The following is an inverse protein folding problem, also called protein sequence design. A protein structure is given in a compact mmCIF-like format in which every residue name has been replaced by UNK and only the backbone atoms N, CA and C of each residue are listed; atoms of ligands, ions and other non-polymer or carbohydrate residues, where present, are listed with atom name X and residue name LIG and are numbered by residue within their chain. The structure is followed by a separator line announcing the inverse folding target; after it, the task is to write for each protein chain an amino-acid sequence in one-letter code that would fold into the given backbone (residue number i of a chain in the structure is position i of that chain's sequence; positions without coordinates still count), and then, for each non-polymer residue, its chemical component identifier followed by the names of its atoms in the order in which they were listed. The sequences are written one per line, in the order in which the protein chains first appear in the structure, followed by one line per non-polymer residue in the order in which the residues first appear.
data_IF_153216724090
#
_entry.id   IF_153216724090
#
_cell.length_a   1.000
_cell.length_b   1.000
_cell.length_c   1.000
_cell.angle_alpha   90.00
_cell.angle_beta   90.00
_cell.angle_gamma   90.00
#
_symmetry.space_group_name_H-M   'P 1'
#
loop_
_entity.id
_entity.type
_entity.pdbx_description
1 polymer ?
#
# COMPACT_ATOMS: atom_id res chain seq x y z
N UNK A 1 1.06 35.27 -0.10
CA UNK A 1 2.00 34.72 0.55
C UNK A 1 2.55 33.73 -1.18
N UNK A 2 3.52 33.66 -1.64
CA UNK A 2 4.14 33.30 -2.68
C UNK A 2 4.33 31.78 -2.73
N UNK A 3 3.86 31.29 -3.23
CA UNK A 3 3.74 29.37 -3.60
C UNK A 3 5.13 29.39 -3.45
N UNK A 4 6.16 28.38 -3.33
CA UNK A 4 7.18 28.32 -3.76
C UNK A 4 7.07 27.57 -5.03
N UNK A 5 8.06 27.87 -5.71
CA UNK A 5 8.09 27.45 -7.44
C UNK A 5 8.67 25.99 -7.31
N UNK A 6 9.33 25.77 -6.31
CA UNK A 6 9.20 24.31 -6.29
C UNK A 6 8.18 23.05 -5.34
N UNK A 7 7.82 24.08 -4.81
CA UNK A 7 6.26 23.24 -4.59
C UNK A 7 5.09 23.23 -5.21
N UNK A 8 5.00 23.95 -6.22
CA UNK A 8 4.36 23.82 -7.84
C UNK A 8 5.15 22.71 -8.34
N UNK A 9 6.12 22.96 -8.59
CA UNK A 9 6.52 21.87 -10.13
C UNK A 9 6.63 20.52 -9.00
N UNK A 10 7.19 20.19 -8.01
CA UNK A 10 6.51 18.81 -6.76
C UNK A 10 5.11 18.61 -7.37
N UNK A 11 4.11 19.48 -6.87
CA UNK A 11 2.60 18.80 -7.40
C UNK A 11 2.79 18.81 -8.84
N UNK A 12 3.01 19.38 -9.56
CA UNK A 12 3.11 19.07 -11.20
C UNK A 12 3.52 17.49 -11.36
N UNK A 13 4.34 17.27 -10.84
CA UNK A 13 5.39 16.33 -11.32
C UNK A 13 4.31 14.56 -10.45
N UNK A 14 4.19 14.70 -9.20
CA UNK A 14 3.85 13.98 -8.97
C UNK A 14 2.22 13.74 -9.02
N UNK A 15 1.34 14.85 -9.43
CA UNK A 15 0.33 14.91 -10.02
C UNK A 15 -0.87 15.14 -8.68
N UNK A 16 -2.06 15.11 -9.16
CA UNK A 16 -3.09 14.81 -8.13
C UNK A 16 -4.49 13.85 -8.92
N UNK A 17 -4.99 13.55 -7.92
CA UNK A 17 -6.27 12.61 -8.03
C UNK A 17 -7.26 12.70 -6.89
N UNK A 18 -8.45 11.80 -7.06
CA UNK A 18 -9.44 11.89 -6.34
C UNK A 18 -9.08 11.45 -4.96
N UNK A 19 -9.18 12.14 -4.06
CA UNK A 19 -8.69 11.43 -2.41
C UNK A 19 -9.53 9.99 -2.16
N UNK A 20 -8.94 9.03 -1.86
CA UNK A 20 -9.88 8.00 -1.86
C UNK A 20 -9.19 6.84 -0.41
N UNK A 21 -9.03 7.74 0.74
CA UNK A 21 -8.76 7.28 2.45
C UNK A 21 -9.68 5.85 2.51
N UNK A 22 -8.71 5.09 3.49
CA UNK A 22 -9.38 4.25 4.40
C UNK A 22 -10.88 4.90 4.74
N UNK A 23 -11.87 4.07 4.56
CA UNK A 23 -13.16 3.78 5.45
C UNK A 23 -12.75 3.37 7.22
N UNK A 24 -12.01 2.03 6.97
CA UNK A 24 -12.15 1.47 7.90
C UNK A 24 -9.97 1.48 8.69
N UNK A 25 -9.60 2.00 9.32
CA UNK A 25 -8.50 2.19 9.52
C UNK A 25 -7.79 0.68 9.65
N UNK A 26 -6.70 0.24 9.19
CA UNK A 26 -5.65 -0.56 8.75
C UNK A 26 -6.57 -1.82 8.68
N UNK A 27 -7.42 -1.44 7.40
CA UNK A 27 -8.23 -2.50 6.22
C UNK A 27 -7.90 -1.50 5.06
N UNK A 28 -7.05 -1.98 4.42
CA UNK A 28 -6.31 -1.22 2.90
C UNK A 28 -7.93 -1.11 1.64
N UNK A 29 -8.66 -2.26 1.76
CA UNK A 29 -9.22 -2.76 1.12
C UNK A 29 -10.34 -1.79 1.28
N UNK A 30 -10.71 -1.40 2.26
CA UNK A 30 -11.99 -0.56 2.30
C UNK A 30 -12.13 0.96 2.17
N UNK A 31 -11.62 1.31 0.40
CA UNK A 31 -11.58 2.87 0.74
C UNK A 31 -12.50 3.61 -0.43
N UNK A 32 -12.79 4.72 -0.39
CA UNK A 32 -13.81 5.04 -0.70
C UNK A 32 -13.97 6.41 -0.90
N UNK A 33 -14.22 7.11 -2.05
CA UNK A 33 -14.39 8.40 -2.52
C UNK A 33 -14.83 9.26 -1.20
N UNK A 34 -13.44 9.95 -1.21
CA UNK A 34 -14.10 11.14 -0.31
C UNK A 34 -14.99 12.61 -0.33
N UNK A 35 -16.46 12.78 0.26
CA UNK A 35 -16.21 13.81 -0.17
C UNK A 35 -15.86 15.36 0.63
N UNK A 36 -16.14 17.01 0.04
CA UNK A 36 -15.90 17.75 1.10
C UNK A 36 -16.83 18.91 0.36
N UNK A 37 -16.83 19.95 1.14
CA UNK A 37 -17.97 20.89 0.97
C UNK A 37 -16.94 21.77 0.23
N UNK A 38 -17.12 22.12 -0.95
CA UNK A 38 -17.10 23.27 -1.86
C UNK A 38 -17.56 24.55 -1.64
N UNK A 39 -17.56 25.41 -2.61
CA UNK A 39 -17.83 26.49 -2.76
C UNK A 39 -19.31 26.47 -3.45
N UNK A 40 -19.74 25.47 -4.12
CA UNK A 40 -20.82 25.27 -4.87
C UNK A 40 -21.62 23.88 -4.41
N UNK A 41 -21.25 23.57 -3.25
CA UNK A 41 -21.99 22.27 -2.74
C UNK A 41 -20.88 21.54 -2.40
N UNK A 42 -21.40 19.89 -2.18
CA UNK A 42 -20.55 19.22 -2.41
C UNK A 42 -19.67 18.45 -3.41
N UNK A 43 -18.67 18.51 -3.79
CA UNK A 43 -17.46 18.23 -4.76
C UNK A 43 -16.78 16.57 -3.71
N UNK A 44 -16.35 16.27 -5.09
CA UNK A 44 -14.40 15.11 -4.84
C UNK A 44 -13.72 15.14 -4.17
N UNK A 45 -13.43 15.52 -3.00
CA UNK A 45 -12.03 15.42 -2.46
C UNK A 45 -10.51 15.48 -2.72
N UNK A 46 -9.55 16.35 -3.54
CA UNK A 46 -8.37 15.93 -4.20
C UNK A 46 -7.29 15.50 -3.31
N UNK A 47 -6.37 15.12 -3.57
CA UNK A 47 -5.64 14.12 -2.82
C UNK A 47 -4.14 14.71 -4.28
N UNK A 48 -3.08 15.42 -3.59
CA UNK A 48 -1.92 15.92 -4.35
C UNK A 48 -0.50 15.54 -4.06
N UNK A 49 0.71 15.52 -4.85
CA UNK A 49 1.80 15.34 -4.47
C UNK A 49 2.41 14.23 -3.65
N UNK A 50 3.34 13.98 -2.41
CA UNK A 50 3.64 12.57 -2.48
C UNK A 50 2.08 11.65 -1.82
N UNK A 51 1.21 12.10 -1.19
CA UNK A 51 -0.06 11.28 -1.01
C UNK A 51 -0.58 11.00 -2.21
N UNK A 52 -0.93 11.41 -2.91
CA UNK A 52 -1.33 11.22 -4.39
C UNK A 52 -0.66 10.35 -4.93
N UNK A 53 0.81 9.94 -4.94
CA UNK A 53 1.61 8.82 -5.15
C UNK A 53 1.41 7.91 -3.98
N UNK A 54 1.17 8.04 -2.91
CA UNK A 54 1.28 7.17 -1.58
C UNK A 54 0.18 6.40 -1.49
N UNK A 55 -1.31 6.95 -1.83
CA UNK A 55 -2.29 6.60 -2.01
C UNK A 55 -2.25 5.57 -3.36
N UNK A 56 -1.51 6.16 -5.01
CA UNK A 56 -1.67 5.00 -5.70
C UNK A 56 -1.41 3.78 -5.85
N UNK A 57 -0.11 3.89 -5.18
CA UNK A 57 0.92 2.81 -4.50
C UNK A 57 -0.49 1.72 -4.24
N UNK A 58 -0.61 2.27 -2.64
CA UNK A 58 -1.31 1.55 -2.19
C UNK A 58 -2.80 0.67 -2.84
N UNK A 59 -3.47 0.91 -3.76
CA UNK A 59 -4.13 1.07 -4.33
C UNK A 59 -3.94 -0.31 -5.44
N UNK A 60 -2.65 -0.19 -6.07
CA UNK A 60 -2.51 -0.78 -7.38
C UNK A 60 -1.67 -1.92 -5.89
N UNK A 61 -1.71 -1.61 -5.04
CA UNK A 61 -1.00 -3.38 -3.76
C UNK A 61 -1.24 -3.88 -3.31
N UNK A 62 -3.28 -3.20 -3.32
CA UNK A 62 -4.29 -3.93 -2.99
C UNK A 62 -5.50 -4.63 -4.09
N UNK A 63 -5.10 -4.00 -4.78
CA UNK A 63 -6.18 -5.03 -6.34
C UNK A 63 -4.66 -5.91 -7.10
N UNK A 64 -5.60 -6.58 -6.82
CA UNK A 64 -5.19 -8.42 -7.88
C UNK A 64 -4.97 -7.67 -9.09
N UNK A 65 -3.35 -8.68 -9.33
CA UNK A 65 -3.08 -8.34 -10.68
C UNK A 65 -4.28 -8.80 -12.08
N UNK A 66 -4.40 -8.13 -13.04
CA UNK A 66 -5.41 -8.48 -13.67
C UNK A 66 -7.05 -8.84 -13.62
N UNK A 67 -7.24 -8.25 -12.59
CA UNK A 67 -8.61 -7.77 -12.11
C UNK A 67 -9.27 -6.90 -12.52
N UNK A 68 -8.70 -5.79 -13.39
CA UNK A 68 -9.16 -4.92 -14.35
C UNK A 68 -9.44 -5.40 -15.41
N UNK A 69 -10.39 -5.66 -16.43
CA UNK A 69 -10.20 -5.94 -18.01
C UNK A 69 -10.18 -4.66 -18.71
N UNK A 70 -9.87 -3.73 -18.21
CA UNK A 70 -9.77 -2.71 -19.52
C UNK A 70 -8.35 -2.06 -18.95
N UNK A 71 -7.51 -2.90 -17.69
CA UNK A 71 -6.24 -2.52 -17.86
C UNK A 71 -5.21 -3.98 -17.24
N UNK A 72 -5.41 -5.02 -17.32
CA UNK A 72 -4.77 -6.16 -17.21
C UNK A 72 -3.68 -6.18 -16.77
N UNK A 73 -2.72 -5.00 -17.01
CA UNK A 73 -1.42 -4.84 -16.09
C UNK A 73 -1.34 -4.08 -14.86
N UNK A 74 -2.84 -3.88 -14.54
CA UNK A 74 -2.51 -3.37 -13.03
C UNK A 74 -2.84 -3.88 -11.99
N UNK A 75 -1.89 -3.68 -10.82
CA UNK A 75 -2.35 -4.51 -9.68
C UNK A 75 -1.40 -5.39 -9.28
N UNK A 76 -1.31 -6.24 -8.49
CA UNK A 76 0.12 -6.69 -7.84
C UNK A 76 -0.40 -8.36 -8.06
N UNK A 77 0.92 -9.37 -8.48
CA UNK A 77 0.64 -10.45 -8.78
C UNK A 77 1.13 -11.32 -7.23
N UNK A 78 1.61 -10.33 -5.82
CA UNK A 78 1.13 -11.29 -4.76
C UNK A 78 0.26 -11.64 -3.88
N UNK A 79 -0.66 -11.36 -4.42
CA UNK A 79 -2.01 -12.07 -4.03
C UNK A 79 -2.49 -13.40 -4.58
N UNK A 80 -2.09 -13.49 -5.84
CA UNK A 80 -2.18 -14.83 -6.26
C UNK A 80 -1.16 -15.68 -5.84
N UNK A 81 0.27 -15.20 -5.62
CA UNK A 81 1.16 -15.97 -4.40
C UNK A 81 0.87 -16.79 -3.31
N UNK A 82 -0.06 -15.89 -2.64
CA UNK A 82 -0.69 -16.43 -1.28
C UNK A 82 -1.78 -17.17 -1.27
N UNK A 83 -2.19 -17.36 -2.40
CA UNK A 83 -3.15 -18.01 -3.16
C UNK A 83 -2.76 -19.93 -3.35
N UNK A 84 -1.57 -19.48 -4.61
CA UNK A 84 -0.91 -20.82 -5.60
C UNK A 84 -0.18 -21.48 -4.30
N UNK A 85 0.90 -21.08 -3.96
CA UNK A 85 2.34 -20.97 -3.08
C UNK A 85 1.97 -21.53 -1.64
N UNK A 86 2.54 -22.90 -1.69
CA UNK A 86 1.91 -23.81 -0.15
C UNK A 86 3.81 -23.28 0.45
N UNK A 87 4.80 -23.01 -0.06
CA UNK A 87 5.75 -23.35 0.59
C UNK A 87 5.89 -21.42 1.28
N UNK A 88 6.19 -21.32 2.10
CA UNK A 88 6.21 -20.12 3.07
C UNK A 88 7.28 -18.81 2.85
N UNK A 89 8.22 -19.60 2.50
CA UNK A 89 9.64 -18.98 1.90
C UNK A 89 9.28 -18.70 0.36
N UNK A 90 8.55 -19.38 -0.21
CA UNK A 90 8.59 -19.26 -1.42
C UNK A 90 7.43 -18.06 -1.87
N UNK A 91 6.28 -17.81 -1.06
CA UNK A 91 5.13 -17.13 -1.22
C UNK A 91 5.96 -15.60 -0.56
N UNK A 92 6.80 -15.28 0.33
CA UNK A 92 7.93 -14.29 1.02
C UNK A 92 8.66 -13.66 -0.14
N UNK A 93 9.41 -14.79 -1.03
CA UNK A 93 9.91 -14.09 -2.06
C UNK A 93 9.12 -13.73 -3.67
N UNK A 94 7.98 -14.71 -3.86
CA UNK A 94 7.51 -14.16 -4.96
C UNK A 94 6.81 -13.06 -4.80
N UNK A 95 6.16 -12.49 -3.43
CA UNK A 95 5.47 -11.15 -2.68
C UNK A 95 6.70 -10.34 -2.82
N UNK A 96 7.74 -10.20 -2.60
CA UNK A 96 8.35 -9.73 -2.26
C UNK A 96 9.06 -8.67 -4.11
N UNK A 97 9.22 -9.91 -4.80
CA UNK A 97 9.50 -9.36 -6.16
C UNK A 97 8.15 -8.81 -6.75
N UNK A 98 6.98 -9.65 -6.71
CA UNK A 98 5.89 -8.60 -7.16
C UNK A 98 5.78 -7.29 -6.55
N UNK A 99 5.60 -7.24 -5.41
CA UNK A 99 5.76 -5.93 -4.70
C UNK A 99 7.10 -4.61 -5.40
N UNK A 100 8.22 -4.92 -5.45
CA UNK A 100 8.98 -4.12 -6.65
C UNK A 100 8.78 -3.80 -7.78
N UNK A 101 8.16 -4.98 -8.62
CA UNK A 101 7.71 -4.87 -9.90
C UNK A 101 6.50 -3.81 -9.82
N UNK A 102 5.89 -3.93 -9.03
CA UNK A 102 4.50 -2.60 -8.93
C UNK A 102 5.24 -1.54 -8.76
N UNK A 103 5.64 -0.85 -7.66
CA UNK A 103 6.49 -0.05 -7.60
C UNK A 103 7.15 0.84 -8.56
N UNK A 104 8.30 0.12 -9.09
CA UNK A 104 9.03 -0.11 -10.45
C UNK A 104 8.72 0.61 -11.80
N UNK A 105 6.76 0.11 -12.02
CA UNK A 105 5.73 0.36 -12.73
C UNK A 105 4.91 1.82 -12.95
N UNK A 106 5.38 2.96 -11.46
CA UNK A 106 5.25 3.68 -11.26
C UNK A 106 6.60 4.81 -11.45
N UNK A 107 6.34 5.62 -12.77
CA UNK A 107 7.07 6.53 -13.19
C UNK A 107 7.48 7.69 -12.15
N UNK A 108 6.47 7.93 -11.44
CA UNK A 108 6.90 8.85 -9.97
C UNK A 108 8.08 8.11 -9.09
N UNK A 109 8.37 7.35 -9.30
CA UNK A 109 9.03 6.29 -8.00
C UNK A 109 10.59 5.87 -8.81
N UNK A 110 11.22 6.95 -8.20
CA UNK A 110 12.73 7.12 -8.11
C UNK A 110 13.67 5.72 -7.82
N UNK A 111 13.39 5.25 -6.51
CA UNK A 111 14.26 3.94 -5.95
C UNK A 111 13.17 3.78 -4.92
N UNK A 112 13.50 2.19 -4.52
CA UNK A 112 13.00 1.78 -3.39
C UNK A 112 14.09 2.02 -2.03
N UNK A 113 14.04 2.49 -1.19
CA UNK A 113 14.78 2.46 -0.28
C UNK A 113 14.90 1.53 0.72
N UNK A 114 14.06 1.05 0.99
CA UNK A 114 13.80 -0.12 1.94
C UNK A 114 11.97 -0.92 1.99
N UNK A 115 12.30 -2.23 1.55
CA UNK A 115 11.04 -3.03 2.02
C UNK A 115 11.35 -4.20 2.80
N UNK A 116 10.41 -3.97 4.00
CA UNK A 116 10.33 -5.24 4.73
C UNK A 116 9.45 -6.08 4.83
N UNK A 117 9.10 -7.12 4.83
CA UNK A 117 8.27 -8.12 4.44
C UNK A 117 7.93 -8.94 6.20
N UNK A 118 7.18 -8.51 7.00
CA UNK A 118 7.16 -9.07 8.46
C UNK A 118 5.46 -10.22 8.30
N UNK A 119 6.33 -11.56 7.86
CA UNK A 119 5.51 -12.61 7.36
C UNK A 119 5.32 -13.67 9.04
N UNK A 120 4.06 -13.14 9.81
CA UNK A 120 3.99 -13.47 11.22
C UNK A 120 3.88 -15.17 11.23
N UNK A 121 3.75 -16.29 10.06
CA UNK A 121 3.88 -17.76 10.40
C UNK A 121 5.31 -18.09 10.54
N UNK A 122 6.02 -16.83 9.90
CA UNK A 122 7.30 -17.51 9.95
C UNK A 122 8.01 -17.47 11.18
N UNK A 123 7.54 -16.22 11.86
CA UNK A 123 8.07 -15.88 13.50
C UNK A 123 8.12 -16.92 14.39
N UNK A 124 6.51 -17.42 14.18
CA UNK A 124 5.52 -18.77 14.74
C UNK A 124 6.70 -19.94 14.80
N UNK A 125 6.83 -20.04 13.47
CA UNK A 125 7.96 -21.03 13.19
C UNK A 125 8.81 -21.38 14.08
N UNK A 126 9.56 -20.18 14.42
CA UNK A 126 10.75 -20.10 14.99
C UNK A 126 10.74 -20.00 16.26
N UNK A 127 9.56 -20.27 16.79
CA UNK A 127 9.60 -20.56 18.23
C UNK A 127 9.14 -19.15 18.79
N UNK A 128 8.36 -17.91 18.57
CA UNK A 128 7.77 -16.75 18.97
C UNK A 128 6.91 -17.51 20.25
N UNK A 129 6.54 -16.25 21.06
CA UNK A 129 5.25 -17.09 22.15
C UNK A 129 4.06 -16.86 21.61
N UNK A 130 3.74 -17.90 21.59
CA UNK A 130 1.87 -18.69 21.16
C UNK A 130 1.68 -19.04 22.71
N UNK A 131 1.64 -18.43 23.74
CA UNK A 131 1.43 -19.25 25.16
C UNK A 131 -0.33 -18.85 25.41
N UNK A 132 -0.57 -17.47 25.08
CA UNK A 132 -1.89 -16.56 25.29
C UNK A 132 -2.90 -15.97 24.27
N UNK A 133 -2.74 -16.35 22.65
CA UNK A 133 -3.57 -16.27 21.82
C UNK A 133 -5.04 -16.67 21.77
N UNK A 134 -6.02 -16.02 21.34
CA UNK A 134 -7.32 -16.70 21.30
C UNK A 134 -7.70 -17.06 19.64
N UNK A 135 -7.80 -18.02 19.52
CA UNK A 135 -8.11 -18.92 18.13
C UNK A 135 -8.51 -17.70 16.96
N UNK A 136 -8.94 -16.06 17.43
CA UNK A 136 -9.42 -15.40 16.69
C UNK A 136 -8.46 -14.57 15.76
N UNK A 137 -7.45 -13.90 16.98
CA UNK A 137 -6.12 -13.80 17.24
C UNK A 137 -4.93 -14.46 15.84
N UNK A 138 -5.44 -15.87 16.27
CA UNK A 138 -4.47 -16.99 15.97
C UNK A 138 -5.32 -16.77 14.33
N UNK A 139 -6.28 -16.84 13.55
CA UNK A 139 -6.98 -17.06 12.49
C UNK A 139 -6.46 -15.64 11.91
N UNK A 140 -6.25 -14.34 12.75
CA UNK A 140 -5.86 -13.17 11.68
C UNK A 140 -4.46 -12.93 11.25
N UNK A 141 -3.68 -13.68 12.04
CA UNK A 141 -1.99 -13.39 12.39
C UNK A 141 -1.93 -14.95 10.79
N UNK A 142 -3.02 -15.59 10.91
CA UNK A 142 -2.38 -16.39 9.48
C UNK A 142 -2.63 -16.10 8.17
N UNK A 143 -3.23 -14.98 8.26
CA UNK A 143 -3.63 -14.29 7.02
C UNK A 143 -3.57 -13.04 7.18
N UNK A 144 -2.05 -12.45 8.03
CA UNK A 144 -1.54 -11.19 7.58
C UNK A 144 -0.09 -11.19 6.74
N UNK A 145 -0.05 -10.44 5.58
CA UNK A 145 1.42 -10.40 5.72
C UNK A 145 1.81 -8.74 5.49
N UNK A 146 2.44 -8.24 6.76
CA UNK A 146 2.50 -7.23 6.57
C UNK A 146 4.04 -6.54 5.49
N UNK A 147 3.45 -5.63 5.17
CA UNK A 147 4.74 -4.92 4.18
C UNK A 147 5.06 -3.46 4.01
N UNK A 148 5.79 -3.39 4.71
CA UNK A 148 6.42 -1.65 4.80
C UNK A 148 7.31 -1.55 3.63
N UNK A 149 7.24 -0.22 3.27
CA UNK A 149 7.88 0.24 1.43
C UNK A 149 8.20 1.31 1.95
N UNK A 150 9.44 1.67 2.18
CA UNK A 150 10.29 3.42 1.85
C UNK A 150 10.78 3.33 0.76
N UNK A 151 10.08 4.35 -0.18
CA UNK A 151 10.39 4.39 -1.50
C UNK A 151 10.57 6.39 -1.29
N UNK A 152 11.83 6.55 -2.64
CA UNK A 152 11.82 7.99 -2.78
C UNK A 152 11.45 8.30 -4.50
N UNK A 153 10.64 9.84 -4.51
CA UNK A 153 10.32 10.08 -5.62
C UNK A 153 11.30 10.81 -6.22
N UNK A 154 10.78 11.45 -8.06
CA UNK A 154 11.49 11.41 -8.85
C UNK A 154 11.72 12.87 -8.42
N UNK A 155 11.19 13.33 -7.46
CA UNK A 155 11.08 14.87 -7.03
C UNK A 155 12.09 14.93 -5.70
N UNK A 156 12.22 14.01 -5.20
CA UNK A 156 13.28 13.36 -4.17
C UNK A 156 12.85 13.34 -2.74
N UNK A 157 11.54 13.76 -3.05
CA UNK A 157 10.85 13.49 -1.65
C UNK A 157 10.41 12.01 -1.28
N UNK A 158 10.41 11.70 -0.04
CA UNK A 158 10.68 10.54 0.64
C UNK A 158 9.51 10.08 0.96
N UNK A 159 8.79 8.39 1.44
CA UNK A 159 7.39 8.36 1.77
C UNK A 159 7.77 6.71 2.86
N UNK A 160 6.87 6.69 3.21
CA UNK A 160 6.54 5.17 3.94
C UNK A 160 5.71 5.10 3.87
N UNK A 161 5.13 4.03 3.78
CA UNK A 161 3.68 2.93 3.47
C UNK A 161 3.88 1.97 4.04
N UNK A 162 3.00 1.57 4.64
CA UNK A 162 2.64 0.21 5.49
C UNK A 162 1.15 -0.67 5.07
N UNK A 163 1.49 -1.67 4.46
CA UNK A 163 -0.12 -2.35 4.00
C UNK A 163 -0.18 -4.01 4.99
N UNK A 164 -0.76 -4.11 5.63
CA UNK A 164 -1.30 -5.23 6.25
C UNK A 164 -1.34 -5.11 8.01
N UNK A 165 -0.99 -3.69 8.66
CA UNK A 165 -1.06 -3.59 9.77
C UNK A 165 -2.68 -2.70 10.06
N UNK A 166 -3.24 -3.82 10.98
CA UNK A 166 -4.50 -3.20 11.79
C UNK A 166 -4.04 -2.63 12.74
N UNK A 167 -4.07 -1.47 12.68
CA UNK A 167 -3.95 0.09 13.86
C UNK A 167 -4.56 -0.97 15.30
N UNK A 168 -3.86 -0.98 15.74
CA UNK A 168 -4.26 -1.64 17.18
C UNK A 168 -4.60 -0.09 17.89
N UNK A 169 -5.54 0.24 17.96
CA UNK A 169 -5.84 1.51 18.71
C UNK A 169 -5.84 1.21 20.39
N UNK A 170 -4.94 1.30 21.35
CA UNK A 170 -4.52 1.49 22.35
C UNK A 170 -5.57 1.87 22.99
#
# INVERSE_FOLDING_TARGET
MAVDQQDLLRRRVLGRGLACPEIVPGLEVSRDLRLEEGPNGLDLAQVEGIDNVTQALAIALTTALSSDIFNVAFGFDGINALIEETNPVLVRERVRVSVIQTLRQDPRVRRIVDLKLLDRRLELAAGGPAADETPTQALERWRTLDVDVAFETVTGDQAVMNLGKAVSNG
#
